data_IF_064346993869
#
_entry.id   IF_064346993869
#
_cell.length_a   1.000
_cell.length_b   1.000
_cell.length_c   1.000
_cell.angle_alpha   90.00
_cell.angle_beta   90.00
_cell.angle_gamma   90.00
#
_symmetry.space_group_name_H-M   'P 1'
#
loop_
_entity.id
_entity.type
_entity.pdbx_description
1 polymer ?
#
# COMPACT_ATOMS: atom_id res chain seq x y z
N UNK A 1 -7.51 14.80 -37.95
CA UNK A 1 -8.00 14.27 -37.04
C UNK A 1 -7.91 12.61 -37.21
N UNK A 2 -7.94 11.75 -35.58
CA UNK A 2 -8.22 10.95 -35.33
C UNK A 2 -7.71 11.21 -33.54
N UNK A 3 -8.85 10.88 -33.21
CA UNK A 3 -9.31 10.62 -31.57
C UNK A 3 -7.91 10.10 -30.98
N UNK A 4 -7.68 10.82 -29.91
CA UNK A 4 -7.37 10.71 -28.28
C UNK A 4 -8.41 10.32 -27.68
N UNK A 5 -8.70 9.21 -27.43
CA UNK A 5 -9.84 8.49 -26.95
C UNK A 5 -8.83 8.71 -25.52
N UNK A 6 -9.01 9.85 -23.96
CA UNK A 6 -8.30 9.43 -23.03
C UNK A 6 -8.44 7.97 -22.58
N UNK A 7 -7.42 6.77 -22.59
CA UNK A 7 -7.79 5.87 -21.79
C UNK A 7 -7.36 6.91 -20.46
N UNK A 8 -8.79 6.45 -19.59
CA UNK A 8 -9.09 6.81 -18.51
C UNK A 8 -7.56 6.29 -17.52
N UNK A 9 -6.95 7.75 -16.91
CA UNK A 9 -5.95 7.70 -16.41
C UNK A 9 -5.08 6.44 -16.11
N UNK A 10 -4.11 6.04 -16.45
CA UNK A 10 -3.27 4.95 -16.82
C UNK A 10 -3.08 4.64 -15.03
N UNK A 11 -3.64 4.00 -14.13
CA UNK A 11 -3.48 4.26 -12.51
C UNK A 11 -2.24 3.22 -11.91
N UNK A 12 -2.20 2.19 -12.97
CA UNK A 12 -0.46 1.15 -12.97
C UNK A 12 0.30 2.25 -12.62
N UNK A 13 0.76 3.86 -12.71
CA UNK A 13 1.60 4.44 -11.82
C UNK A 13 1.52 5.49 -10.63
N UNK A 14 0.15 4.62 -9.84
CA UNK A 14 0.06 4.89 -8.86
C UNK A 14 0.23 3.98 -7.58
N UNK A 15 1.02 2.66 -8.14
CA UNK A 15 1.21 1.52 -7.09
C UNK A 15 2.97 2.37 -6.65
N UNK A 16 3.32 1.85 -5.48
CA UNK A 16 4.51 1.98 -4.80
C UNK A 16 5.60 0.56 -5.37
N UNK A 17 4.99 -0.64 -6.39
CA UNK A 17 5.65 -1.78 -6.80
C UNK A 17 7.08 -1.20 -7.22
N UNK A 18 8.06 -1.58 -6.69
CA UNK A 18 9.38 -1.42 -7.21
C UNK A 18 9.90 -2.62 -8.65
N UNK A 19 9.10 -4.03 -8.34
CA UNK A 19 9.26 -4.87 -9.44
C UNK A 19 7.66 -5.86 -9.21
N UNK A 20 7.12 -6.52 -10.18
CA UNK A 20 6.66 -7.58 -10.18
C UNK A 20 6.82 -8.57 -10.89
N UNK A 21 7.30 -9.51 -10.39
CA UNK A 21 7.59 -11.19 -10.82
C UNK A 21 6.75 -12.42 -11.15
N UNK A 22 6.35 -13.12 -11.95
CA UNK A 22 5.88 -13.91 -12.18
C UNK A 22 6.82 -15.47 -11.88
N UNK A 23 6.31 -16.17 -11.43
CA UNK A 23 6.15 -17.82 -10.90
C UNK A 23 8.02 -17.94 -10.25
N UNK A 24 8.15 -16.79 -9.59
CA UNK A 24 9.62 -16.69 -8.89
C UNK A 24 10.07 -17.76 -7.85
N UNK A 25 11.00 -18.32 -7.62
CA UNK A 25 11.50 -19.16 -6.18
C UNK A 25 11.63 -18.24 -5.12
N UNK A 26 11.03 -18.43 -4.00
CA UNK A 26 11.14 -18.23 -2.46
C UNK A 26 11.61 -18.90 -2.09
N UNK A 27 12.81 -19.95 -2.29
CA UNK A 27 13.19 -20.81 -1.47
C UNK A 27 12.57 -22.28 -1.73
N UNK A 28 11.99 -22.94 -0.72
CA UNK A 28 10.86 -24.28 -1.29
C UNK A 28 9.15 -23.91 -1.39
N UNK A 29 9.22 -22.46 -2.01
CA UNK A 29 7.64 -22.32 -2.24
C UNK A 29 7.96 -21.36 -3.42
N UNK A 30 6.71 -21.63 -4.17
CA UNK A 30 6.71 -20.72 -5.67
C UNK A 30 5.66 -20.04 -5.87
N UNK A 31 5.39 -18.98 -5.52
CA UNK A 31 4.04 -18.37 -6.15
C UNK A 31 4.01 -17.71 -6.95
N UNK A 32 3.07 -17.41 -7.77
CA UNK A 32 2.42 -17.05 -8.51
C UNK A 32 2.68 -15.61 -9.39
N UNK A 33 2.98 -14.82 -8.40
CA UNK A 33 3.39 -13.26 -8.66
C UNK A 33 4.14 -13.11 -7.55
N UNK A 34 4.72 -12.18 -7.36
CA UNK A 34 5.62 -11.64 -6.46
C UNK A 34 5.68 -10.11 -6.85
N UNK A 35 5.31 -9.30 -5.59
CA UNK A 35 5.64 -8.30 -6.43
C UNK A 35 6.46 -7.51 -4.89
N UNK A 36 7.12 -6.71 -5.12
CA UNK A 36 8.32 -6.09 -4.55
C UNK A 36 7.81 -5.12 -4.46
N UNK A 37 7.62 -4.25 -2.53
CA UNK A 37 7.25 -3.06 -2.73
C UNK A 37 8.35 -2.74 -1.28
N UNK A 38 8.18 -0.94 -0.78
CA UNK A 38 9.14 -0.74 -0.70
C UNK A 38 9.59 -1.29 1.33
N UNK A 39 8.14 -1.82 1.65
CA UNK A 39 7.91 -2.41 3.15
C UNK A 39 7.91 -4.01 2.79
N UNK A 40 8.98 -4.73 1.86
CA UNK A 40 9.05 -6.01 1.63
C UNK A 40 8.18 -6.65 0.44
N UNK A 41 8.83 -7.84 0.55
CA UNK A 41 7.67 -8.56 -0.52
C UNK A 41 6.23 -8.84 -0.17
N UNK A 42 5.46 -8.85 -1.59
CA UNK A 42 3.77 -9.44 -1.26
C UNK A 42 3.20 -10.71 -2.19
N UNK A 43 3.41 -12.03 -1.80
CA UNK A 43 2.94 -13.05 -2.56
C UNK A 43 1.14 -12.77 -3.23
N UNK A 44 1.03 -13.03 -4.56
CA UNK A 44 -0.41 -13.03 -4.82
C UNK A 44 0.02 -14.64 -5.35
N UNK A 45 -1.48 -15.43 -4.70
CA UNK A 45 -1.64 -16.53 -5.23
C UNK A 45 -3.09 -16.53 -5.95
N UNK A 46 -3.45 -17.10 -7.17
CA UNK A 46 -4.66 -17.04 -8.23
C UNK A 46 -5.60 -18.34 -7.65
N UNK A 47 -6.39 -18.49 -7.31
CA UNK A 47 -6.89 -19.75 -7.04
C UNK A 47 -8.27 -19.98 -8.51
N UNK A 48 -7.79 -20.56 -9.27
CA UNK A 48 -9.39 -20.94 -9.46
C UNK A 48 -9.93 -22.41 -9.51
N UNK A 49 -9.35 -23.42 -9.60
CA UNK A 49 -9.70 -24.63 -9.15
C UNK A 49 -9.16 -25.54 -7.99
N UNK A 50 -7.81 -24.64 -8.02
CA UNK A 50 -7.15 -25.07 -6.35
C UNK A 50 -6.86 -24.05 -5.35
N UNK A 51 -7.25 -24.23 -4.39
CA UNK A 51 -7.05 -23.02 -3.05
C UNK A 51 -5.78 -23.57 -2.66
N UNK A 52 -5.04 -22.78 -2.35
CA UNK A 52 -3.78 -22.69 -1.06
C UNK A 52 -4.18 -23.50 0.07
N UNK A 53 -3.62 -24.71 -0.21
CA UNK A 53 -3.36 -25.90 0.77
C UNK A 53 -2.26 -25.45 2.52
N UNK A 54 -3.35 -26.50 2.99
CA UNK A 54 -2.44 -25.72 4.75
C UNK A 54 -0.96 -26.36 4.69
N UNK A 55 -0.43 -26.94 3.97
CA UNK A 55 1.07 -26.65 3.63
C UNK A 55 2.03 -25.71 2.68
N UNK A 56 1.13 -24.78 1.72
CA UNK A 56 1.38 -23.64 1.64
C UNK A 56 1.37 -22.51 2.43
N UNK A 57 0.10 -23.10 3.50
CA UNK A 57 -0.22 -21.75 3.92
C UNK A 57 0.94 -21.59 5.30
N UNK A 58 0.89 -22.83 5.88
CA UNK A 58 2.06 -23.27 7.13
C UNK A 58 3.53 -22.87 6.39
N UNK A 59 4.07 -22.97 5.25
CA UNK A 59 5.18 -22.27 4.66
C UNK A 59 5.39 -20.61 4.36
N UNK A 60 4.26 -19.56 4.31
CA UNK A 60 3.82 -18.78 4.07
C UNK A 60 4.05 -17.94 5.45
N UNK A 61 3.58 -18.67 6.30
CA UNK A 61 3.07 -18.27 8.02
C UNK A 61 4.59 -18.29 8.49
N UNK A 62 5.10 -19.29 8.24
CA UNK A 62 6.81 -20.16 8.95
C UNK A 62 7.71 -18.66 8.34
N UNK A 63 7.34 -18.06 7.43
CA UNK A 63 8.30 -17.20 6.68
C UNK A 63 8.19 -15.70 7.01
N UNK A 64 6.92 -15.59 7.56
CA UNK A 64 6.36 -14.00 7.82
C UNK A 64 5.94 -13.05 6.67
N UNK A 65 5.99 -14.42 5.63
CA UNK A 65 5.58 -13.62 3.97
C UNK A 65 4.21 -13.07 3.98
N UNK A 66 4.26 -11.80 3.45
CA UNK A 66 2.79 -11.52 3.44
C UNK A 66 2.29 -11.82 2.24
N UNK A 67 1.06 -12.45 2.06
CA UNK A 67 0.61 -13.04 0.72
C UNK A 67 -0.98 -13.03 1.08
N UNK A 68 -1.50 -12.69 0.12
CA UNK A 68 -2.86 -12.60 -0.58
C UNK A 68 -3.48 -13.63 -1.88
N UNK A 69 -4.63 -14.22 -1.31
CA UNK A 69 -5.07 -15.09 -2.70
C UNK A 69 -6.23 -14.68 -3.41
N UNK A 70 -6.13 -14.50 -4.62
CA UNK A 70 -7.64 -14.12 -5.05
C UNK A 70 -8.20 -14.93 -5.81
N UNK A 71 -9.57 -15.43 -5.47
CA UNK A 71 -10.39 -16.36 -5.80
C UNK A 71 -11.01 -15.73 -7.32
N UNK A 72 -10.52 -16.68 -7.86
CA UNK A 72 -11.62 -16.74 -9.59
C UNK A 72 -12.49 -17.68 -9.83
N UNK A 73 -12.67 -18.68 -8.66
CA UNK A 73 -13.51 -19.56 -9.06
C UNK A 73 -14.80 -19.72 -9.42
N UNK A 74 -15.57 -18.07 -8.59
CA UNK A 74 -17.06 -17.79 -8.44
C UNK A 74 -16.92 -17.04 -9.86
N UNK A 75 -15.96 -16.97 -11.14
CA UNK A 75 -15.74 -15.77 -12.02
C UNK A 75 -16.36 -16.62 -13.46
N UNK A 76 -18.01 -16.28 -13.98
CA UNK A 76 -18.08 -17.24 -15.21
C UNK A 76 -17.49 -15.87 -16.52
N UNK A 77 -16.75 -16.34 -17.14
CA UNK A 77 -16.89 -15.13 -17.67
C UNK A 77 -16.43 -15.49 -19.40
N UNK A 78 -17.83 -14.75 -19.99
CA UNK A 78 -17.47 -15.21 -21.51
C UNK A 78 -16.38 -14.71 -22.45
N UNK A 79 -15.14 -16.00 -23.15
CA UNK A 79 -14.07 -15.31 -23.96
C UNK A 79 -14.49 -14.54 -25.25
N UNK A 80 -15.05 -13.44 -24.65
CA UNK A 80 -15.06 -12.21 -25.53
C UNK A 80 -14.43 -10.84 -24.83
N UNK A 81 -14.31 -10.37 -25.74
CA UNK A 81 -13.28 -9.26 -25.77
C UNK A 81 -13.76 -7.92 -24.22
N UNK A 82 -15.51 -8.20 -24.55
CA UNK A 82 -16.44 -7.17 -23.35
C UNK A 82 -15.88 -8.43 -21.86
N UNK A 83 -16.13 -9.54 -21.97
CA UNK A 83 -15.65 -10.33 -21.35
C UNK A 83 -14.33 -10.58 -20.23
N UNK A 84 -13.29 -9.94 -21.02
CA UNK A 84 -11.66 -9.85 -20.81
C UNK A 84 -12.31 -8.40 -20.06
N UNK A 85 -12.48 -7.59 -20.43
CA UNK A 85 -12.49 -6.22 -19.96
C UNK A 85 -13.18 -6.31 -18.25
N UNK A 86 -14.24 -7.58 -18.51
CA UNK A 86 -14.85 -7.41 -17.06
C UNK A 86 -13.99 -8.16 -15.86
N UNK A 87 -13.47 -9.15 -16.41
CA UNK A 87 -12.80 -9.97 -15.88
C UNK A 87 -11.85 -8.91 -15.17
N UNK A 88 -10.68 -8.30 -15.95
CA UNK A 88 -10.14 -7.28 -15.30
C UNK A 88 -10.35 -6.01 -14.23
N UNK A 89 -11.23 -5.79 -14.69
CA UNK A 89 -12.09 -4.72 -14.16
C UNK A 89 -12.39 -5.19 -12.16
N UNK A 90 -13.32 -6.85 -12.55
CA UNK A 90 -13.53 -7.46 -11.32
C UNK A 90 -12.10 -7.65 -10.38
N UNK A 91 -11.27 -8.13 -11.15
CA UNK A 91 -9.77 -8.90 -10.55
C UNK A 91 -9.13 -7.41 -9.89
N UNK A 92 -9.38 -6.22 -10.61
CA UNK A 92 -8.27 -4.94 -10.20
C UNK A 92 -9.79 -4.35 -8.72
N UNK A 93 -10.57 -4.29 -9.12
CA UNK A 93 -11.31 -3.35 -8.31
C UNK A 93 -12.25 -4.49 -7.15
N UNK A 94 -12.59 -5.53 -7.35
CA UNK A 94 -13.71 -6.17 -6.10
C UNK A 94 -12.70 -6.82 -5.56
N UNK A 95 -13.05 -6.38 -4.02
CA UNK A 95 -11.96 -6.14 -2.83
C UNK A 95 -12.18 -8.06 -2.26
N UNK A 96 -13.43 -8.23 -2.35
CA UNK A 96 -14.17 -9.43 -1.47
C UNK A 96 -13.72 -10.80 -2.54
N UNK A 97 -12.66 -10.52 -3.78
CA UNK A 97 -12.09 -11.96 -4.19
C UNK A 97 -11.03 -12.01 -3.33
N UNK A 98 -9.81 -10.96 -3.20
CA UNK A 98 -9.14 -10.99 -2.26
C UNK A 98 -9.09 -11.25 -1.09
N UNK A 99 -8.22 -12.47 -0.51
CA UNK A 99 -8.10 -12.32 0.98
C UNK A 99 -6.85 -12.34 1.28
N UNK A 100 -6.64 -12.61 2.71
CA UNK A 100 -5.02 -12.20 3.38
C UNK A 100 -4.85 -13.87 3.60
N UNK A 101 -4.22 -14.48 3.10
CA UNK A 101 -3.17 -15.61 3.65
C UNK A 101 -3.09 -15.30 4.69
N UNK A 102 -1.94 -14.18 4.81
CA UNK A 102 -0.78 -13.57 5.82
C UNK A 102 -0.60 -11.84 5.57
N UNK A 103 -1.49 -11.71 6.90
CA UNK A 103 -1.39 -10.24 6.86
C UNK A 103 0.00 -9.60 7.56
N UNK A 104 0.29 -8.69 7.26
CA UNK A 104 1.35 -7.95 7.97
C UNK A 104 0.77 -7.81 9.56
N UNK A 105 1.62 -8.39 10.72
CA UNK A 105 1.64 -7.81 11.77
C UNK A 105 1.49 -6.13 11.91
N UNK A 106 0.71 -5.81 12.02
CA UNK A 106 0.29 -4.54 12.46
C UNK A 106 1.39 -4.86 14.15
N UNK A 107 2.66 -4.01 14.01
CA UNK A 107 3.54 -3.67 15.48
C UNK A 107 2.33 -3.18 16.15
N UNK A 108 1.43 -3.38 16.71
CA UNK A 108 0.79 -2.65 18.35
C UNK A 108 1.44 -2.27 19.12
N UNK A 109 1.79 -0.59 19.03
CA UNK A 109 3.23 -0.07 19.78
C UNK A 109 2.41 -0.78 21.58
N UNK A 110 2.83 -1.91 21.92
CA UNK A 110 2.54 -2.02 23.49
C UNK A 110 3.16 -0.71 24.01
N UNK A 111 2.15 0.31 24.53
CA UNK A 111 2.72 1.30 25.72
C UNK A 111 2.78 0.73 27.04
N UNK A 112 4.34 0.13 27.26
CA UNK A 112 4.43 -0.31 28.32
C UNK A 112 6.02 -0.07 28.47
N UNK A 113 6.21 1.10 29.47
CA UNK A 113 7.38 1.64 29.80
C UNK A 113 8.00 0.54 30.27
N UNK A 114 9.25 0.29 29.90
CA UNK A 114 10.56 -0.17 30.85
C UNK A 114 11.77 0.62 29.92
N UNK A 115 12.28 1.13 30.92
CA UNK A 115 13.74 1.40 30.25
C UNK A 115 14.73 -0.08 30.77
N UNK A 116 15.37 -0.58 29.86
CA UNK A 116 16.40 -0.82 30.20
C UNK A 116 17.25 -1.34 28.67
N UNK A 117 18.46 -0.12 28.50
CA UNK A 117 19.32 0.14 27.47
C UNK A 117 20.29 -1.78 27.32
N UNK A 118 20.42 -1.80 26.20
CA UNK A 118 21.02 -2.56 25.88
C UNK A 118 21.28 -2.33 24.65
N UNK A 119 23.15 -1.88 25.01
CA UNK A 119 23.82 -1.76 23.73
C UNK A 119 24.14 -3.05 23.20
N UNK A 120 23.75 -2.92 21.88
CA UNK A 120 24.01 -3.84 21.19
C UNK A 120 24.54 -3.32 19.40
N UNK A 121 25.71 -3.49 18.98
CA UNK A 121 26.22 -2.78 17.66
C UNK A 121 25.25 -3.39 16.32
N UNK A 122 24.15 -2.77 16.25
CA UNK A 122 23.53 -3.16 14.74
C UNK A 122 23.30 -1.89 14.50
N UNK A 123 23.93 -1.67 12.90
CA UNK A 123 23.18 -0.50 12.30
C UNK A 123 22.09 -1.02 11.96
N UNK A 124 21.01 -0.31 13.29
CA UNK A 124 19.73 0.04 12.97
C UNK A 124 19.59 1.23 11.89
N UNK A 125 19.56 0.85 11.09
CA UNK A 125 18.51 1.91 9.87
C UNK A 125 17.29 2.38 10.48
N UNK A 126 17.34 3.31 11.26
CA UNK A 126 16.15 3.75 12.23
C UNK A 126 14.66 3.56 11.84
N UNK A 127 13.87 2.33 12.29
CA UNK A 127 12.74 2.05 12.22
C UNK A 127 11.86 2.92 12.46
N UNK A 128 11.48 3.23 11.04
CA UNK A 128 10.41 4.70 11.42
C UNK A 128 9.27 3.92 11.79
N UNK A 129 8.47 5.35 12.48
CA UNK A 129 6.66 4.67 12.49
C UNK A 129 6.34 4.17 11.21
N UNK A 130 5.42 3.66 11.63
CA UNK A 130 4.83 2.85 10.22
C UNK A 130 3.54 3.54 10.09
N UNK A 131 4.03 3.88 8.41
CA UNK A 131 2.60 5.26 8.12
C UNK A 131 1.43 5.05 7.46
N UNK A 132 0.98 5.97 8.23
CA UNK A 132 -0.69 5.80 7.92
C UNK A 132 -1.13 5.85 6.60
N UNK A 133 -1.43 5.06 5.74
CA UNK A 133 -1.90 5.49 4.68
C UNK A 133 -3.19 5.00 3.82
N UNK A 134 -3.55 6.92 3.47
CA UNK A 134 -4.86 7.15 2.58
C UNK A 134 -5.03 7.25 1.69
N UNK A 135 -6.12 6.64 1.11
CA UNK A 135 -6.50 6.27 -0.86
C UNK A 135 -7.16 7.94 -0.62
N UNK A 136 -6.51 9.19 -1.38
CA UNK A 136 -7.47 10.04 -1.73
C UNK A 136 -7.67 10.35 -3.43
N UNK A 137 -8.81 10.32 -3.69
CA UNK A 137 -9.00 9.96 -5.46
C UNK A 137 -8.48 8.86 -5.89
N UNK A 138 -8.17 7.63 -5.37
CA UNK A 138 -7.26 6.85 -5.75
C UNK A 138 -6.45 6.67 -5.64
N UNK A 139 -5.36 7.64 -5.07
CA UNK A 139 -4.05 8.00 -4.91
C UNK A 139 -3.28 8.12 -3.62
N UNK A 140 -2.52 7.12 -3.58
CA UNK A 140 -2.19 7.07 -1.84
C UNK A 140 -1.12 7.97 -1.64
N UNK A 141 -1.45 8.20 -0.47
CA UNK A 141 -0.76 9.33 0.68
C UNK A 141 -0.40 8.57 2.12
N UNK A 142 0.81 8.88 2.16
CA UNK A 142 1.27 8.09 3.18
C UNK A 142 1.42 9.39 4.18
N UNK A 143 1.18 9.24 5.35
CA UNK A 143 1.11 10.16 6.98
C UNK A 143 2.36 9.50 8.02
N UNK A 144 2.95 10.34 8.57
CA UNK A 144 4.06 9.61 9.32
C UNK A 144 4.34 10.75 10.38
N UNK A 145 3.74 10.51 11.68
CA UNK A 145 4.11 11.68 12.39
C UNK A 145 5.92 11.28 13.12
N UNK A 146 6.14 12.15 13.11
CA UNK A 146 7.97 12.29 14.19
C UNK A 146 7.61 12.19 15.59
N UNK A 147 8.64 11.80 15.95
CA UNK A 147 8.23 11.54 17.98
C UNK A 147 8.57 12.94 18.58
N UNK A 148 8.71 13.74 17.49
CA UNK A 148 8.76 15.45 17.86
C UNK A 148 7.58 16.02 18.09
N UNK A 149 6.39 15.11 17.46
CA UNK A 149 5.05 15.60 17.30
C UNK A 149 4.57 16.28 15.78
N UNK A 150 5.83 16.19 14.86
CA UNK A 150 5.88 17.04 13.25
C UNK A 150 4.86 15.96 12.47
N UNK A 151 4.31 16.75 11.59
CA UNK A 151 3.74 15.10 10.52
C UNK A 151 4.13 15.95 8.98
N UNK A 152 4.31 14.28 8.88
CA UNK A 152 5.00 14.33 7.34
C UNK A 152 4.01 13.66 6.79
N UNK A 153 3.34 14.49 5.65
CA UNK A 153 2.57 14.14 4.52
C UNK A 153 3.18 13.69 2.96
N UNK A 154 3.43 12.69 2.14
CA UNK A 154 3.86 12.57 1.00
C UNK A 154 3.13 11.80 0.30
N UNK A 155 3.19 12.16 -1.07
CA UNK A 155 1.98 11.42 -1.72
C UNK A 155 3.16 10.16 -2.80
N UNK A 156 2.57 8.82 -2.63
CA UNK A 156 3.49 8.22 -3.19
C UNK A 156 4.08 7.90 -4.33
N UNK A 157 2.79 8.44 -5.38
CA UNK A 157 3.05 8.56 -6.67
C UNK A 157 3.06 10.27 -6.85
N UNK A 158 3.60 10.79 -8.24
CA UNK A 158 3.45 12.46 -8.09
C UNK A 158 1.90 12.50 -9.00
N UNK A 159 1.13 13.15 -8.31
CA UNK A 159 -0.32 13.29 -9.17
C UNK A 159 -0.42 15.17 -8.97
N UNK A 160 -0.72 16.05 -9.84
CA UNK A 160 -0.70 17.33 -9.75
C UNK A 160 -2.34 17.33 -8.66
N UNK A 161 -3.30 16.41 -9.09
CA UNK A 161 -4.15 16.78 -8.05
C UNK A 161 -3.76 16.56 -6.91
N UNK A 162 -3.55 15.99 -5.94
CA UNK A 162 -3.02 15.33 -5.26
C UNK A 162 -2.05 16.44 -4.34
N UNK A 163 -1.01 16.81 -5.26
CA UNK A 163 0.27 17.95 -5.04
C UNK A 163 -0.56 19.05 -4.65
N UNK A 164 -1.73 19.21 -5.53
CA UNK A 164 -2.48 20.80 -5.05
C UNK A 164 -2.97 20.97 -4.07
N UNK A 165 -3.89 19.83 -3.61
CA UNK A 165 -4.41 19.54 -2.56
C UNK A 165 -3.68 19.26 -1.05
N UNK A 166 -3.05 18.77 -0.96
CA UNK A 166 -1.23 19.05 -0.37
C UNK A 166 -0.87 20.43 -0.10
N UNK A 167 -0.91 21.05 -1.34
CA UNK A 167 -0.40 22.54 -0.50
C UNK A 167 -1.63 23.50 -0.55
N UNK A 168 -3.04 23.06 -0.80
CA UNK A 168 -4.20 24.02 0.20
C UNK A 168 -3.76 23.63 1.14
N UNK A 169 -4.17 22.50 2.02
CA UNK A 169 -3.64 21.81 2.94
C UNK A 169 -2.48 22.56 3.82
N UNK A 170 -0.98 22.77 2.86
CA UNK A 170 0.03 23.28 3.53
C UNK A 170 -0.53 24.69 4.06
N UNK A 171 -1.00 25.54 2.87
CA UNK A 171 -2.02 27.02 3.25
C UNK A 171 -2.87 26.90 3.89
N UNK A 172 -3.16 26.28 4.69
CA UNK A 172 -4.70 26.09 6.04
C UNK A 172 -3.87 26.03 7.14
N UNK A 173 -3.20 25.19 7.13
CA UNK A 173 -2.45 24.86 8.10
C UNK A 173 -0.81 25.10 8.44
N UNK A 174 0.21 25.86 7.50
CA UNK A 174 0.81 26.34 7.91
C UNK A 174 2.18 25.16 7.45
N UNK A 175 1.98 24.50 6.47
CA UNK A 175 2.62 23.26 6.21
C UNK A 175 3.62 23.58 5.30
N UNK A 176 5.20 22.87 5.42
CA UNK A 176 6.02 23.59 4.25
C UNK A 176 6.69 21.87 3.49
N UNK A 177 6.89 22.47 2.26
CA UNK A 177 7.29 21.14 1.30
C UNK A 177 8.97 20.99 1.29
N UNK A 178 9.35 19.92 1.43
CA UNK A 178 10.59 19.81 1.65
C UNK A 178 11.06 18.92 0.67
N UNK A 179 12.01 19.43 0.02
CA UNK A 179 12.25 18.93 -2.00
C UNK A 179 13.09 17.98 -1.65
N UNK A 180 13.69 17.76 -0.81
CA UNK A 180 15.23 16.62 -0.40
C UNK A 180 14.74 15.40 -0.09
N UNK A 181 12.96 15.24 0.72
CA UNK A 181 12.56 14.01 0.92
C UNK A 181 11.00 14.14 0.12
N UNK A 182 10.75 15.09 -0.61
CA UNK A 182 9.32 15.07 -1.66
C UNK A 182 8.55 14.92 -1.06
N UNK A 183 8.28 15.28 0.47
CA UNK A 183 7.40 15.20 1.82
C UNK A 183 7.13 16.93 2.16
N UNK A 184 5.64 16.67 2.45
CA UNK A 184 5.12 18.28 3.46
C UNK A 184 5.25 17.87 4.21
N UNK A 185 5.70 18.71 5.45
CA UNK A 185 6.16 19.14 6.78
C UNK A 185 4.84 20.02 7.16
N UNK A 186 4.33 19.80 8.67
CA UNK A 186 3.09 20.12 9.14
C UNK A 186 3.62 20.36 10.37
N UNK A 187 3.03 21.41 11.00
CA UNK A 187 3.45 21.28 12.79
C UNK A 187 2.53 20.25 14.27
N UNK A 188 2.79 20.20 14.99
CA UNK A 188 2.23 18.84 15.84
C UNK A 188 0.82 19.62 16.38
N UNK A 189 0.68 20.65 16.24
CA UNK A 189 -0.81 21.17 16.56
C UNK A 189 -1.80 20.73 15.96
N UNK A 190 -0.98 20.69 14.53
CA UNK A 190 -2.31 20.38 12.94
C UNK A 190 -2.79 18.96 13.39
N UNK A 191 -1.94 18.02 13.90
CA UNK A 191 -2.31 16.86 13.46
C UNK A 191 -3.81 16.52 13.85
N UNK A 192 -4.59 16.54 14.34
CA UNK A 192 -6.25 16.04 15.18
C UNK A 192 -7.23 16.57 13.85
N UNK A 193 -6.52 17.99 13.26
CA UNK A 193 -7.88 18.49 12.01
C UNK A 193 -6.71 17.99 10.37
N UNK A 194 -5.57 17.90 10.70
CA UNK A 194 -4.76 17.12 9.24
C UNK A 194 -5.49 15.72 9.36
N UNK A 195 -5.39 14.91 9.95
CA UNK A 195 -6.00 13.59 10.27
C UNK A 195 -7.70 13.38 9.63
N UNK A 196 -8.46 14.38 10.11
CA UNK A 196 -9.51 14.00 10.12
C UNK A 196 -10.23 14.73 8.87
N UNK A 197 -9.37 15.65 8.00
CA UNK A 197 -9.83 16.07 7.24
C UNK A 197 -8.81 14.89 5.52
N UNK A 198 -7.66 14.56 6.28
CA UNK A 198 -7.19 13.49 5.50
C UNK A 198 -8.54 12.21 5.09
N UNK A 199 -8.80 11.83 6.12
CA UNK A 199 -9.88 10.92 6.37
C UNK A 199 -11.42 11.28 5.79
N UNK A 200 -11.79 12.23 6.04
CA UNK A 200 -12.69 12.96 5.11
C UNK A 200 -12.83 12.94 3.72
N UNK A 201 -11.22 13.27 3.23
CA UNK A 201 -11.25 13.03 1.66
C UNK A 201 -10.88 12.00 0.89
N UNK A 202 -10.91 10.60 2.27
CA UNK A 202 -10.50 9.36 1.69
C UNK A 202 -11.59 8.48 1.93
N UNK A 203 -12.68 8.63 2.65
CA UNK A 203 -14.15 8.46 2.49
C UNK A 203 -15.37 8.71 1.53
N UNK A 204 -14.42 9.71 1.06
CA UNK A 204 -15.22 10.55 -0.02
C UNK A 204 -15.18 9.92 -1.67
#
# INVERSE_FOLDING_TARGET
>A
MPGHHSEAADSSAWWDFVSVEEEVWMGDFRPDLVAELPDGPLAVEFAYTSFVDDEKQSKITKRGLRAIEVNLSGLVVAPTIDGLIELRRVILHDPSLKVWLHPREELVAEDEGNDEVIESDVNCTAVLPLAVRYTIQGLWVDVRVLPFGEIVVRSVSYSPVVVDLLRQLARRYGGSYIKKYRNWRFASWTHALLLNELEALAGG
#
